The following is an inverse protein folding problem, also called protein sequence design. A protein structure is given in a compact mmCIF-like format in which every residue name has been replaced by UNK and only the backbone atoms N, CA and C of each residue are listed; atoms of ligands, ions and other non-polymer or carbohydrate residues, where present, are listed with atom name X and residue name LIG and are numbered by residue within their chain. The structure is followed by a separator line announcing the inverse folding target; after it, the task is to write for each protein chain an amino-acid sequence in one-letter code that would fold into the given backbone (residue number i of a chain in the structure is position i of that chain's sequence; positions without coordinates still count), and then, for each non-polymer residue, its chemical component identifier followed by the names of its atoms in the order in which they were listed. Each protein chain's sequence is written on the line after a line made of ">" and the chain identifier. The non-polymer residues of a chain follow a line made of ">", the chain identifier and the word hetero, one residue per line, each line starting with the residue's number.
data_IF_446510800664
#
_entry.id   IF_446510800664
#
_cell.length_a   1.000
_cell.length_b   1.000
_cell.length_c   1.000
_cell.angle_alpha   90.00
_cell.angle_beta   90.00
_cell.angle_gamma   90.00
#
_symmetry.space_group_name_H-M   'P 1'
#
loop_
_entity.id
_entity.type
_entity.pdbx_description
1 polymer ?
#
# COMPACT_ATOMS: atom_id res chain seq x y z
N UNK A 1 -57.59 -5.86 15.40
CA UNK A 1 -57.52 -5.43 16.95
C UNK A 1 -57.04 -6.76 17.69
N UNK A 2 -56.06 -7.28 18.28
CA UNK A 2 -55.57 -6.58 19.01
C UNK A 2 -54.00 -6.84 18.50
N UNK A 3 -53.70 -5.11 18.67
CA UNK A 3 -52.03 -4.45 18.94
C UNK A 3 -51.57 -5.44 19.98
N UNK A 4 -50.23 -5.47 19.82
CA UNK A 4 -49.09 -5.36 21.28
C UNK A 4 -47.81 -5.49 20.73
N UNK A 5 -47.12 -4.88 20.10
CA UNK A 5 -45.48 -5.21 20.41
C UNK A 5 -45.33 -4.79 21.55
N UNK A 6 -44.24 -4.35 22.69
CA UNK A 6 -42.45 -4.39 21.99
C UNK A 6 -41.80 -5.05 22.70
N UNK A 7 -40.64 -5.39 21.95
CA UNK A 7 -39.35 -4.90 22.22
C UNK A 7 -39.00 -5.74 23.24
N UNK A 8 -37.67 -6.59 22.60
CA UNK A 8 -36.49 -7.64 23.76
C UNK A 8 -35.03 -6.70 23.40
N UNK A 9 -34.83 -6.18 24.10
CA UNK A 9 -33.33 -5.40 23.75
C UNK A 9 -32.35 -6.29 23.58
N UNK A 10 -31.52 -6.65 23.48
CA UNK A 10 -29.87 -7.02 23.70
C UNK A 10 -29.78 -8.61 22.83
N UNK A 11 -29.30 -8.41 21.79
CA UNK A 11 -28.11 -9.17 20.82
C UNK A 11 -27.40 -7.73 20.01
N UNK A 12 -26.95 -7.41 20.63
CA UNK A 12 -25.86 -6.34 20.41
C UNK A 12 -25.04 -7.20 19.15
N UNK A 13 -24.45 -6.80 17.68
CA UNK A 13 -23.55 -7.60 17.58
C UNK A 13 -22.39 -7.10 17.83
N UNK A 14 -21.39 -7.93 17.67
CA UNK A 14 -19.88 -7.47 17.52
C UNK A 14 -19.53 -6.43 16.63
N UNK A 15 -20.35 -6.13 15.55
CA UNK A 15 -20.49 -4.58 15.02
C UNK A 15 -20.98 -3.48 15.35
N UNK A 16 -21.73 -3.49 16.41
CA UNK A 16 -22.75 -2.52 17.18
C UNK A 16 -21.05 -2.17 18.47
N UNK A 17 -21.43 -3.29 18.88
CA UNK A 17 -20.00 -3.39 19.60
C UNK A 17 -18.57 -2.57 18.96
N UNK A 18 -18.36 -2.67 18.17
CA UNK A 18 -17.40 -2.20 17.74
C UNK A 18 -17.14 -0.54 17.25
N UNK A 19 -18.48 -0.47 16.76
CA UNK A 19 -18.75 0.73 16.30
C UNK A 19 -18.77 1.84 17.76
N UNK A 20 -19.41 1.09 18.88
CA UNK A 20 -19.33 1.93 20.06
C UNK A 20 -18.44 2.39 20.71
N UNK A 21 -17.17 1.10 20.62
CA UNK A 21 -16.16 1.58 20.98
C UNK A 21 -15.20 2.71 20.62
N UNK A 22 -15.21 2.37 19.19
CA UNK A 22 -14.54 3.43 17.84
C UNK A 22 -15.42 5.05 18.28
N UNK A 23 -16.72 4.81 18.77
CA UNK A 23 -17.20 6.08 19.01
C UNK A 23 -16.63 6.81 20.20
N UNK A 24 -16.90 5.39 20.93
CA UNK A 24 -16.52 5.79 22.74
C UNK A 24 -14.92 6.39 23.06
N UNK A 25 -14.06 5.59 22.15
CA UNK A 25 -12.96 6.29 21.95
C UNK A 25 -11.65 6.62 21.24
N UNK A 26 -13.53 7.48 20.44
CA UNK A 26 -12.33 8.29 19.10
C UNK A 26 -12.15 9.36 19.29
N UNK A 27 -11.53 10.32 20.69
CA UNK A 27 -11.11 11.61 20.66
C UNK A 27 -9.90 10.76 21.09
N UNK A 28 -9.31 9.72 21.79
CA UNK A 28 -8.25 9.75 21.92
C UNK A 28 -7.35 8.31 21.04
N UNK A 29 -8.39 8.23 20.00
CA UNK A 29 -7.63 7.19 19.02
C UNK A 29 -6.98 7.81 17.85
N UNK A 30 -5.57 7.87 17.63
CA UNK A 30 -4.80 8.16 16.61
C UNK A 30 -4.52 7.33 15.94
N UNK A 31 -3.94 5.71 16.40
CA UNK A 31 -3.58 4.61 15.31
C UNK A 31 -5.20 3.15 14.85
N UNK A 32 -4.97 3.05 14.11
CA UNK A 32 -6.32 2.05 14.53
C UNK A 32 -5.76 1.03 12.49
N UNK A 33 -5.37 -0.45 12.98
CA UNK A 33 -5.25 -1.39 12.37
C UNK A 33 -6.52 -2.22 12.26
N UNK A 34 -7.08 -2.36 10.95
CA UNK A 34 -7.98 -3.39 10.26
C UNK A 34 -7.63 -4.60 9.62
N UNK A 35 -8.59 -5.64 9.69
CA UNK A 35 -7.93 -6.90 8.93
C UNK A 35 -9.09 -6.04 7.39
N UNK A 36 -9.62 -7.23 6.38
CA UNK A 36 -10.64 -6.88 5.65
C UNK A 36 -12.04 -7.14 6.96
N UNK A 37 -13.03 -6.17 6.59
CA UNK A 37 -14.23 -6.84 7.02
C UNK A 37 -15.11 -7.19 6.28
N UNK A 38 -15.68 -8.47 6.03
CA UNK A 38 -16.78 -9.23 5.10
C UNK A 38 -17.73 -8.14 4.95
N UNK A 39 -18.24 -7.11 4.13
CA UNK A 39 -18.70 -5.87 4.28
C UNK A 39 -19.55 -5.63 2.61
N UNK A 40 -20.76 -6.06 2.88
CA UNK A 40 -21.80 -5.73 1.94
C UNK A 40 -22.71 -4.71 2.21
N UNK A 41 -23.29 -4.28 3.53
CA UNK A 41 -23.95 -3.36 4.41
C UNK A 41 -23.48 -2.92 5.36
N UNK A 42 -22.31 -1.98 5.70
CA UNK A 42 -21.81 -1.97 7.44
C UNK A 42 -21.89 -0.37 7.71
N UNK A 43 -22.08 -0.64 9.13
CA UNK A 43 -22.21 0.09 10.34
C UNK A 43 -21.16 0.80 10.44
N UNK A 44 -19.54 0.12 9.78
CA UNK A 44 -18.35 1.39 9.76
C UNK A 44 -17.99 2.25 9.06
N UNK A 45 -18.33 1.93 7.68
CA UNK A 45 -18.49 2.92 6.66
C UNK A 45 -19.47 3.91 6.55
N UNK A 46 -20.67 3.41 7.40
CA UNK A 46 -21.16 4.80 7.53
C UNK A 46 -21.12 5.48 8.94
N UNK A 47 -20.04 5.49 9.95
CA UNK A 47 -19.67 6.05 10.97
C UNK A 47 -18.35 6.47 10.36
N UNK A 48 -17.50 6.22 9.24
CA UNK A 48 -15.92 6.83 8.88
C UNK A 48 -17.19 8.13 7.98
N UNK A 49 -18.19 7.92 7.12
CA UNK A 49 -18.42 8.39 6.32
C UNK A 49 -19.17 9.99 6.98
N UNK A 50 -19.82 9.18 8.57
CA UNK A 50 -20.12 10.46 9.52
C UNK A 50 -18.97 11.27 9.81
N UNK A 51 -17.95 10.40 10.38
CA UNK A 51 -16.78 11.43 10.84
C UNK A 51 -16.45 12.39 10.17
N UNK A 52 -16.16 11.81 8.42
CA UNK A 52 -15.68 12.79 7.52
C UNK A 52 -16.44 14.28 7.02
N UNK A 53 -17.89 14.40 8.10
CA UNK A 53 -18.26 15.56 8.14
C UNK A 53 -18.88 16.40 9.38
N UNK A 54 -19.03 17.68 9.18
CA UNK A 54 -18.91 18.08 10.49
C UNK A 54 -20.38 18.44 10.90
N UNK A 55 -20.85 18.25 12.18
CA UNK A 55 -20.60 18.54 13.48
C UNK A 55 -20.40 17.51 14.04
N UNK A 56 -20.24 15.76 13.51
CA UNK A 56 -19.84 14.67 13.84
C UNK A 56 -17.95 14.42 14.37
N UNK A 57 -17.88 14.38 16.17
CA UNK A 57 -17.11 14.73 16.55
C UNK A 57 -15.85 13.30 16.97
N UNK A 58 -16.61 12.54 16.15
CA UNK A 58 -15.94 10.65 16.30
C UNK A 58 -14.60 10.94 15.31
N UNK A 59 -13.63 9.79 15.90
CA UNK A 59 -12.02 9.67 14.43
C UNK A 59 -11.76 11.17 14.53
N UNK A 60 -11.60 11.87 15.05
CA UNK A 60 -11.10 13.66 14.71
C UNK A 60 -9.48 13.16 14.80
N UNK A 61 -8.70 12.38 15.58
CA UNK A 61 -7.22 12.65 16.24
C UNK A 61 -6.66 11.50 15.17
N UNK A 62 -7.58 10.39 14.53
CA UNK A 62 -7.31 9.24 13.84
C UNK A 62 -6.20 9.62 12.88
N UNK A 63 -4.95 9.59 12.88
CA UNK A 63 -3.64 9.88 12.10
C UNK A 63 -3.42 9.21 11.21
N UNK A 64 -3.20 7.19 11.56
CA UNK A 64 -2.78 6.16 11.30
C UNK A 64 -3.75 5.23 10.91
N UNK A 65 -3.78 4.55 9.82
CA UNK A 65 -4.99 3.50 9.28
C UNK A 65 -3.93 2.43 9.02
N UNK A 66 -3.55 1.45 9.06
CA UNK A 66 -3.08 0.32 8.91
C UNK A 66 -4.24 -0.50 8.17
N UNK A 67 -4.05 -0.87 6.78
CA UNK A 67 -5.09 -2.04 5.89
C UNK A 67 -4.49 -3.72 6.31
N UNK A 68 -4.59 -4.17 7.02
CA UNK A 68 -4.20 -5.60 7.26
C UNK A 68 -4.84 -7.04 6.19
N UNK A 69 -4.65 -7.65 4.95
CA UNK A 69 -5.22 -8.22 4.56
C UNK A 69 -5.52 -9.40 5.36
N UNK A 70 -6.38 -10.40 4.86
CA UNK A 70 -7.32 -11.36 5.35
C UNK A 70 -6.02 -12.45 6.29
N UNK A 71 -6.43 -12.62 7.77
CA UNK A 71 -6.10 -13.54 8.17
C UNK A 71 -5.09 -14.89 7.97
N UNK A 72 -6.43 -15.42 7.24
CA UNK A 72 -6.56 -16.88 6.72
C UNK A 72 -5.67 -17.06 5.26
N UNK A 73 -5.75 -15.63 4.13
CA UNK A 73 -5.02 -15.37 3.42
C UNK A 73 -3.62 -14.86 3.95
N UNK A 74 -3.46 -14.41 4.80
CA UNK A 74 -2.07 -13.97 4.73
C UNK A 74 -1.30 -15.29 5.42
N UNK A 75 -1.22 -16.48 5.89
CA UNK A 75 -0.69 -17.82 5.92
C UNK A 75 -0.79 -18.53 4.74
N UNK A 76 -1.02 -18.03 4.06
CA UNK A 76 -0.47 -18.36 2.34
C UNK A 76 0.66 -18.52 2.03
N UNK A 77 1.36 -18.64 0.54
CA UNK A 77 2.31 -18.43 -0.10
C UNK A 77 1.93 -17.15 -0.90
N UNK A 78 0.52 -16.73 -1.35
CA UNK A 78 0.73 -15.99 -2.33
C UNK A 78 0.32 -14.65 -1.89
N UNK A 79 0.31 -13.62 -2.98
CA UNK A 79 -0.92 -12.17 -3.04
C UNK A 79 -2.12 -12.22 -1.87
N UNK A 80 -2.96 -11.60 -1.42
CA UNK A 80 -4.26 -11.62 -1.44
C UNK A 80 -4.96 -10.35 -1.90
N UNK A 81 -6.23 -10.75 -2.21
CA UNK A 81 -6.99 -9.94 -2.99
C UNK A 81 -7.62 -9.11 -2.17
N UNK A 82 -7.13 -7.77 -2.72
CA UNK A 82 -7.89 -6.63 -1.46
C UNK A 82 -8.81 -5.64 -2.30
N UNK A 83 -9.91 -5.31 -1.76
CA UNK A 83 -10.50 -4.21 -2.27
C UNK A 83 -10.08 -2.90 -1.87
N UNK A 84 -9.01 -2.31 -2.02
CA UNK A 84 -8.07 -1.47 -2.05
C UNK A 84 -8.92 0.09 -1.94
N UNK A 85 -9.41 0.11 -3.04
CA UNK A 85 -10.52 1.27 -3.54
C UNK A 85 -11.31 1.47 -2.84
N UNK A 86 -11.62 0.15 -2.32
CA UNK A 86 -13.24 0.62 -1.22
C UNK A 86 -12.72 1.04 0.28
N UNK A 87 -11.55 0.81 0.23
CA UNK A 87 -11.26 0.77 2.16
C UNK A 87 -10.19 2.30 1.62
N UNK A 88 -9.87 2.78 0.93
CA UNK A 88 -9.39 4.36 1.02
C UNK A 88 -10.42 5.08 0.83
N UNK A 89 -11.39 4.61 0.17
CA UNK A 89 -12.94 5.41 0.39
C UNK A 89 -13.68 5.83 1.59
N UNK A 90 -12.69 4.70 2.33
CA UNK A 90 -13.73 4.84 3.73
C UNK A 90 -13.00 6.03 4.48
N UNK A 91 -11.84 5.82 4.38
CA UNK A 91 -10.63 7.08 5.07
C UNK A 91 -10.13 8.25 5.07
N UNK A 92 -10.57 8.29 3.22
CA UNK A 92 -9.48 9.39 2.46
C UNK A 92 -10.51 10.73 2.83
N UNK A 93 -11.49 10.90 3.38
CA UNK A 93 -12.00 12.45 3.92
C UNK A 93 -12.48 12.53 5.66
N UNK A 94 -11.32 11.82 5.96
CA UNK A 94 -11.05 12.16 7.82
C UNK A 94 -9.83 13.23 8.00
N UNK A 95 -10.44 13.88 9.01
CA UNK A 95 -9.80 15.26 9.16
C UNK A 95 -8.76 15.02 9.62
N UNK A 96 -7.94 14.57 10.18
CA UNK A 96 -6.62 14.13 10.82
C UNK A 96 -5.78 12.99 10.10
N UNK A 97 -6.64 12.59 9.40
CA UNK A 97 -5.57 11.36 8.52
C UNK A 97 -4.06 11.33 8.10
N UNK A 98 -3.45 11.24 8.66
CA UNK A 98 -1.80 11.75 7.87
C UNK A 98 -1.47 10.29 7.06
N UNK A 99 -1.71 8.72 7.39
CA UNK A 99 -1.22 7.86 7.16
C UNK A 99 -2.08 6.72 6.67
N UNK A 100 -1.67 6.10 5.20
CA UNK A 100 -2.73 4.85 5.13
C UNK A 100 -1.49 4.05 4.94
N UNK A 101 -1.49 2.70 5.08
CA UNK A 101 -0.75 1.71 4.48
C UNK A 101 -1.59 -0.03 4.27
N UNK A 102 -0.92 -0.60 3.45
CA UNK A 102 -1.12 -1.67 2.98
C UNK A 102 -0.22 -2.36 2.86
N UNK A 103 -0.69 -4.25 3.17
CA UNK A 103 0.66 -5.29 3.00
C UNK A 103 -0.16 -6.17 2.36
N UNK A 104 0.68 -6.87 1.35
CA UNK A 104 0.21 -8.02 0.61
C UNK A 104 -0.95 -7.60 -0.31
N UNK A 105 -1.19 -6.80 -0.41
CA UNK A 105 -2.06 -6.45 -1.87
C UNK A 105 -2.09 -6.78 -3.13
N UNK A 106 -3.22 -7.42 -3.34
CA UNK A 106 -3.65 -7.47 -4.98
C UNK A 106 -4.83 -7.12 -5.42
N UNK A 107 -4.64 -6.73 -6.34
CA UNK A 107 -6.05 -6.66 -7.25
C UNK A 107 -7.36 -7.58 -6.74
N UNK A 108 -8.63 -6.93 -6.26
CA UNK A 108 -9.42 -8.20 -6.16
C UNK A 108 -9.70 -7.68 -7.40
N UNK A 109 -11.43 -8.73 -7.59
CA UNK A 109 -12.25 -8.49 -8.72
C UNK A 109 -13.22 -7.42 -9.03
N UNK A 110 -13.55 -7.14 -7.50
CA UNK A 110 -14.23 -5.70 -7.15
C UNK A 110 -13.07 -4.75 -6.34
N UNK A 111 -12.12 -3.77 -7.07
CA UNK A 111 -11.24 -3.19 -5.81
C UNK A 111 -11.53 -1.99 -5.29
N UNK A 112 -12.77 -1.87 -6.05
CA UNK A 112 -13.82 -0.42 -5.66
C UNK A 112 -13.73 0.03 -6.84
N UNK A 113 -14.63 1.60 -6.56
CA UNK A 113 -14.50 2.82 -7.69
C UNK A 113 -13.33 3.43 -6.92
N UNK A 114 -12.17 3.52 -8.20
CA UNK A 114 -11.24 4.29 -8.02
C UNK A 114 -11.05 5.93 -7.08
N UNK A 115 -10.26 6.20 -6.94
CA UNK A 115 -10.28 7.74 -5.77
C UNK A 115 -9.85 8.93 -6.78
N UNK A 116 -10.80 9.71 -7.10
CA UNK A 116 -10.39 11.32 -7.53
C UNK A 116 -9.48 11.64 -7.15
N UNK A 117 -8.52 12.62 -7.88
CA UNK A 117 -7.20 12.83 -7.47
C UNK A 117 -7.45 13.92 -6.67
N UNK A 118 -6.43 14.47 -5.69
CA UNK A 118 -6.25 15.68 -4.77
C UNK A 118 -8.04 15.30 -4.12
N UNK A 119 -8.25 14.21 -3.62
CA UNK A 119 -9.73 14.28 -3.23
C UNK A 119 -9.15 13.67 -1.45
N UNK A 120 -8.29 13.02 -1.25
CA UNK A 120 -7.61 12.63 0.10
C UNK A 120 -6.95 13.81 0.53
N UNK A 121 -7.58 13.49 2.09
CA UNK A 121 -6.44 14.05 3.57
C UNK A 121 -5.35 13.66 4.24
N UNK A 122 -5.08 12.14 3.56
CA UNK A 122 -3.49 11.71 3.75
C UNK A 122 -2.58 12.26 3.20
N UNK A 123 -0.96 12.18 3.65
CA UNK A 123 0.11 12.74 3.08
C UNK A 123 1.19 11.40 2.79
N UNK A 124 0.97 10.06 3.72
CA UNK A 124 1.63 9.15 3.33
C UNK A 124 0.45 8.22 3.54
N UNK A 125 1.94 7.49 1.74
CA UNK A 125 1.45 5.95 1.85
C UNK A 125 2.20 5.21 1.78
N UNK A 126 1.27 4.17 2.09
CA UNK A 126 2.65 2.85 2.03
C UNK A 126 1.84 1.60 2.00
N UNK A 127 2.69 1.04 1.04
CA UNK A 127 2.04 -0.38 0.28
C UNK A 127 3.30 -1.19 0.14
N UNK A 128 3.35 -2.40 1.32
CA UNK A 128 4.40 -2.93 0.94
C UNK A 128 4.12 -4.66 1.00
N UNK A 129 5.03 -5.61 0.25
CA UNK A 129 5.08 -6.43 -0.58
C UNK A 129 3.87 -6.99 -1.12
N UNK A 130 3.31 -5.75 -2.21
CA UNK A 130 2.35 -5.79 -2.59
C UNK A 130 2.11 -5.96 -4.11
N UNK A 131 1.31 -6.37 -4.76
CA UNK A 131 1.55 -6.47 -6.41
C UNK A 131 -0.13 -5.55 -6.73
N UNK A 132 -0.24 -4.56 -6.96
CA UNK A 132 -0.70 -4.04 -7.53
C UNK A 132 -0.76 -3.21 -8.61
N UNK A 133 -1.23 -2.93 -10.00
CA UNK A 133 -1.22 -2.69 -11.33
C UNK A 133 -0.67 -1.16 -10.73
N UNK A 134 0.37 -0.95 -11.70
CA UNK A 134 0.84 0.54 -12.06
C UNK A 134 -0.69 1.48 -12.32
N UNK A 135 -1.65 1.28 -13.07
CA UNK A 135 -2.81 1.85 -13.54
C UNK A 135 -3.63 2.73 -11.98
N UNK A 136 -3.53 1.41 -11.11
CA UNK A 136 -4.31 1.23 -9.93
C UNK A 136 -3.59 2.06 -8.75
N UNK A 137 -1.96 2.37 -9.13
CA UNK A 137 -1.56 2.82 -8.16
C UNK A 137 -0.97 4.17 -8.16
N UNK A 138 -0.99 4.85 -9.86
CA UNK A 138 -1.36 5.85 -10.40
C UNK A 138 -2.06 6.81 -9.30
N UNK A 139 -3.59 5.99 -9.67
CA UNK A 139 -5.07 6.63 -8.75
C UNK A 139 -4.51 7.22 -7.45
N UNK A 140 -3.83 5.47 -7.16
CA UNK A 140 -3.40 6.30 -5.71
C UNK A 140 -2.41 7.04 -4.97
N UNK A 141 -1.53 6.94 -6.03
CA UNK A 141 -0.60 8.33 -6.06
C UNK A 141 -1.29 9.48 -6.32
N UNK A 142 -2.61 10.13 -6.80
CA UNK A 142 -2.98 11.03 -7.76
C UNK A 142 -3.98 11.64 -6.34
N UNK A 143 -4.32 10.76 -5.36
CA UNK A 143 -5.21 10.87 -4.52
C UNK A 143 -5.01 11.60 -3.82
N UNK A 144 -4.32 12.14 -3.12
CA UNK A 144 -3.90 13.19 -1.86
C UNK A 144 -4.15 14.54 -2.48
N UNK A 145 -4.36 15.32 -1.52
CA UNK A 145 -4.24 16.78 -1.56
C UNK A 145 -2.95 16.82 -1.62
N UNK A 146 -1.76 16.39 -0.75
CA UNK A 146 -0.35 16.77 -0.38
C UNK A 146 0.11 15.34 -0.44
N UNK A 147 0.89 14.54 -1.02
CA UNK A 147 1.89 14.02 -1.10
C UNK A 147 3.40 13.99 -0.37
N UNK A 148 3.28 13.56 1.12
CA UNK A 148 4.78 13.70 1.02
C UNK A 148 5.70 12.32 1.19
N UNK A 149 4.76 11.24 1.46
CA UNK A 149 6.19 10.20 1.78
C UNK A 149 4.78 8.85 0.64
N UNK A 150 5.76 8.66 0.17
CA UNK A 150 5.46 7.16 -1.18
C UNK A 150 6.08 6.14 -0.85
N UNK A 151 5.36 4.77 -0.53
CA UNK A 151 6.25 3.78 -0.29
C UNK A 151 5.76 2.36 -0.75
N UNK A 152 5.92 1.85 -2.11
CA UNK A 152 5.89 1.39 -2.90
C UNK A 152 7.01 -0.46 -2.89
N UNK A 153 6.20 -1.41 -2.53
CA UNK A 153 7.43 -2.47 -2.36
C UNK A 153 6.39 -3.66 -3.18
N UNK A 154 7.06 -4.41 -4.01
CA UNK A 154 6.36 -5.85 -4.33
C UNK A 154 7.68 -6.94 -4.03
N UNK A 155 7.43 -8.29 -4.15
CA UNK A 155 7.79 -9.37 -4.38
C UNK A 155 7.82 -10.21 -2.68
N UNK A 156 8.10 -11.42 -2.68
CA UNK A 156 8.21 -12.33 -1.61
C UNK A 156 7.03 -12.48 -1.14
N UNK A 157 6.23 -13.02 -2.63
CA UNK A 157 5.22 -13.91 -2.32
C UNK A 157 4.88 -14.05 -3.67
N UNK A 158 4.02 -15.65 -3.86
CA UNK A 158 3.71 -15.80 -5.22
C UNK A 158 2.45 -15.01 -5.76
N UNK A 159 2.62 -14.84 -7.43
CA UNK A 159 1.41 -14.33 -7.75
C UNK A 159 -0.08 -15.71 -7.78
N UNK A 160 -1.37 -15.86 -7.32
CA UNK A 160 -1.62 -16.15 -7.77
C UNK A 160 -2.90 -16.68 -9.30
N UNK A 161 -2.08 -15.55 -10.13
CA UNK A 161 -2.66 -15.68 -11.21
C UNK A 161 -1.57 -16.08 -11.93
N UNK A 162 -0.43 -16.93 -11.78
CA UNK A 162 0.73 -17.63 -12.01
C UNK A 162 1.69 -16.28 -12.73
N UNK A 163 2.64 -16.81 -13.00
CA UNK A 163 3.74 -15.91 -13.56
C UNK A 163 4.39 -14.57 -13.05
N UNK A 164 4.86 -13.84 -13.49
CA UNK A 164 5.48 -12.27 -12.61
C UNK A 164 4.82 -11.18 -13.45
N UNK A 165 3.95 -10.22 -12.63
CA UNK A 165 3.36 -9.42 -12.86
C UNK A 165 4.13 -8.44 -13.69
N UNK A 166 4.14 -7.87 -14.83
CA UNK A 166 4.61 -6.48 -15.20
C UNK A 166 3.98 -5.15 -14.57
N UNK A 167 4.74 -3.99 -14.22
CA UNK A 167 4.54 -3.42 -13.69
C UNK A 167 5.36 -1.77 -14.48
N UNK A 168 4.59 -0.92 -14.78
CA UNK A 168 5.06 0.47 -15.52
C UNK A 168 5.81 1.26 -14.23
N UNK A 169 7.14 1.71 -14.33
CA UNK A 169 7.48 2.90 -13.69
C UNK A 169 7.20 4.64 -14.37
N UNK A 170 7.35 4.40 -15.58
CA UNK A 170 6.78 5.37 -16.18
C UNK A 170 5.57 6.67 -15.80
N UNK A 171 4.50 5.89 -15.91
CA UNK A 171 3.14 6.36 -15.62
C UNK A 171 3.13 6.36 -13.86
N UNK A 172 4.35 6.20 -12.92
CA UNK A 172 4.38 6.43 -11.71
C UNK A 172 4.64 7.51 -11.23
N UNK A 173 6.10 7.80 -12.49
CA UNK A 173 6.97 8.94 -12.02
C UNK A 173 5.89 9.86 -12.89
N UNK A 174 5.55 10.07 -13.87
CA UNK A 174 4.56 11.04 -14.13
C UNK A 174 3.02 11.64 -13.03
N UNK A 175 2.66 10.43 -12.41
CA UNK A 175 1.64 10.45 -11.12
C UNK A 175 2.51 11.53 -10.25
N UNK A 176 3.77 11.09 -9.80
CA UNK A 176 4.16 11.60 -8.90
C UNK A 176 4.51 12.74 -9.06
N UNK A 177 4.92 13.46 -10.40
CA UNK A 177 4.96 14.81 -10.53
C UNK A 177 3.85 15.80 -10.50
N UNK A 178 2.69 15.67 -9.95
CA UNK A 178 1.47 16.33 -9.20
C UNK A 178 1.65 16.85 -7.81
N UNK A 179 3.29 15.94 -7.30
CA UNK A 179 3.45 16.17 -5.99
C UNK A 179 4.71 16.87 -5.50
N UNK A 180 5.37 17.13 -6.64
CA UNK A 180 6.42 17.68 -7.08
C UNK A 180 6.91 18.71 -5.93
N UNK A 181 6.58 19.42 -5.32
CA UNK A 181 5.94 20.32 -4.72
C UNK A 181 5.84 19.71 -3.42
N UNK A 182 5.55 18.91 -2.70
CA UNK A 182 5.68 18.46 -1.38
C UNK A 182 6.26 16.92 -1.26
N UNK A 183 6.44 16.16 -2.28
CA UNK A 183 7.21 14.92 -2.11
C UNK A 183 8.52 15.22 -1.37
N UNK A 184 8.64 14.69 -0.06
CA UNK A 184 9.99 14.22 0.90
C UNK A 184 10.35 13.08 0.72
N UNK A 185 9.30 12.03 0.52
CA UNK A 185 10.28 10.92 0.68
C UNK A 185 9.78 9.80 -0.58
N UNK A 186 10.85 8.96 -0.88
CA UNK A 186 10.14 7.96 -2.13
C UNK A 186 11.02 7.13 -2.08
N UNK A 187 10.07 5.98 -2.25
CA UNK A 187 10.50 4.35 -1.73
C UNK A 187 9.85 3.28 -3.46
N UNK A 188 10.71 2.97 -4.22
CA UNK A 188 9.95 1.93 -5.14
C UNK A 188 10.74 0.90 -5.30
N UNK A 189 10.35 -0.69 -4.90
CA UNK A 189 11.06 -1.37 -4.83
C UNK A 189 10.47 -2.23 -5.83
N UNK A 190 10.63 -2.11 -7.55
CA UNK A 190 9.51 -2.50 -8.36
C UNK A 190 10.53 -2.86 -9.99
N UNK A 191 11.88 -2.49 -9.56
CA UNK A 191 12.76 -2.42 -10.95
C UNK A 191 12.37 -4.69 -11.37
N UNK A 192 12.26 -5.33 -10.86
CA UNK A 192 12.35 -6.37 -11.13
C UNK A 192 11.35 -7.03 -12.02
N UNK A 193 9.51 -6.12 -11.36
CA UNK A 193 8.50 -6.04 -12.21
C UNK A 193 8.86 -5.39 -13.64
N UNK A 194 9.76 -4.69 -13.78
CA UNK A 194 9.50 -3.28 -14.99
C UNK A 194 10.49 -4.33 -15.64
N UNK A 195 9.97 -4.00 -17.42
CA UNK A 195 10.56 -4.21 -18.45
C UNK A 195 11.84 -3.62 -19.04
N UNK A 196 12.75 -4.60 -19.49
CA UNK A 196 13.98 -3.85 -20.00
C UNK A 196 13.63 -2.93 -21.07
N UNK A 197 12.12 -3.43 -21.84
CA UNK A 197 11.82 -2.27 -23.15
C UNK A 197 11.55 -0.42 -22.86
N UNK A 198 10.49 -1.10 -20.92
CA UNK A 198 10.38 0.63 -20.83
C UNK A 198 11.92 1.51 -20.41
N UNK A 199 12.98 0.56 -20.00
CA UNK A 199 14.27 1.56 -19.73
C UNK A 199 15.14 1.78 -20.70
N UNK A 200 14.80 0.89 -22.18
CA UNK A 200 15.88 0.80 -23.14
C UNK A 200 15.68 1.02 -23.92
N UNK A 201 14.20 0.70 -24.57
CA UNK A 201 13.71 1.21 -25.75
C UNK A 201 12.56 2.53 -25.94
N UNK A 202 13.62 3.69 -26.66
CA UNK A 202 13.37 4.94 -27.09
C UNK A 202 12.14 5.05 -27.52
N UNK A 203 11.28 3.62 -28.16
CA UNK A 203 9.98 3.92 -28.71
C UNK A 203 8.91 3.03 -27.81
N UNK A 204 9.17 2.67 -26.61
CA UNK A 204 8.62 2.32 -25.60
C UNK A 204 7.52 2.76 -25.65
N UNK A 205 6.22 2.85 -25.30
CA UNK A 205 5.01 3.70 -24.97
C UNK A 205 4.32 2.55 -24.07
N UNK A 206 4.24 3.34 -22.94
CA UNK A 206 2.80 2.45 -22.07
C UNK A 206 1.74 2.12 -22.66
N UNK A 207 1.09 1.02 -21.69
CA UNK A 207 -0.18 0.31 -22.65
C UNK A 207 -0.93 1.57 -21.88
N UNK A 208 -1.28 2.36 -23.05
CA UNK A 208 -2.99 2.73 -23.05
C UNK A 208 -4.43 2.09 -22.43
N UNK A 209 -4.35 0.74 -22.90
CA UNK A 209 -5.47 0.25 -22.38
C UNK A 209 -5.83 -0.31 -21.51
N UNK A 210 -5.10 0.03 -20.23
CA UNK A 210 -5.35 0.15 -18.37
C UNK A 210 -5.92 1.18 -18.22
N UNK A 211 -7.52 1.42 -17.66
CA UNK A 211 -8.38 2.18 -17.54
C UNK A 211 -9.33 1.49 -17.01
N UNK A 212 -10.75 2.46 -16.80
CA UNK A 212 -12.03 2.41 -16.48
C UNK A 212 -12.20 1.97 -18.06
N UNK A 213 -13.43 0.69 -18.37
CA UNK A 213 -14.30 0.67 -18.76
C UNK A 213 -15.43 1.14 -19.17
N UNK A 214 -15.97 2.01 -20.33
CA UNK A 214 -17.39 2.47 -20.34
C UNK A 214 -17.96 3.01 -19.16
N UNK A 215 -18.59 1.67 -18.73
CA UNK A 215 -19.64 1.27 -17.40
C UNK A 215 -18.84 2.41 -16.21
N UNK A 216 -17.64 1.50 -16.16
CA UNK A 216 -17.08 1.89 -14.78
C UNK A 216 -16.59 3.43 -15.20
N UNK A 217 -16.53 4.12 -16.07
CA UNK A 217 -16.21 5.30 -16.37
C UNK A 217 -17.66 6.52 -16.54
N UNK A 218 -18.34 5.77 -16.37
CA UNK A 218 -19.51 6.55 -16.14
C UNK A 218 -20.30 6.46 -14.46
N UNK A 219 -19.59 5.37 -14.26
CA UNK A 219 -20.37 5.18 -12.28
C UNK A 219 -19.38 5.95 -12.00
N UNK A 220 -17.93 5.95 -12.20
CA UNK A 220 -16.88 6.95 -11.77
C UNK A 220 -17.68 8.50 -11.41
N UNK A 221 -17.70 8.96 -12.88
CA UNK A 221 -18.31 10.17 -13.05
C UNK A 221 -19.71 10.60 -12.56
N UNK A 222 -20.46 9.90 -12.22
CA UNK A 222 -21.63 9.79 -11.29
C UNK A 222 -21.31 10.21 -9.86
N UNK A 223 -20.51 9.48 -9.49
CA UNK A 223 -20.20 8.96 -8.07
C UNK A 223 -19.43 10.42 -7.61
N UNK A 224 -18.28 10.59 -8.31
CA UNK A 224 -17.71 11.65 -7.78
C UNK A 224 -18.18 13.32 -8.67
N UNK A 225 -19.07 13.27 -9.16
CA UNK A 225 -19.19 14.65 -9.75
C UNK A 225 -19.43 15.63 -9.37
N UNK A 226 -19.33 16.13 -8.10
CA UNK A 226 -18.91 16.87 -7.23
C UNK A 226 -17.63 17.17 -6.96
N UNK A 227 -16.49 16.48 -7.11
CA UNK A 227 -15.55 16.48 -6.35
C UNK A 227 -14.55 16.51 -8.12
N UNK A 228 -14.91 15.90 -9.00
CA UNK A 228 -14.86 16.34 -10.22
C UNK A 228 -14.87 17.64 -11.23
N UNK A 229 -16.29 18.37 -10.49
CA UNK A 229 -16.44 20.20 -10.45
C UNK A 229 -15.71 20.54 -9.61
N UNK A 230 -15.09 20.44 -8.66
CA UNK A 230 -14.30 21.03 -8.00
C UNK A 230 -12.90 21.00 -8.40
N UNK A 231 -12.32 19.83 -8.52
CA UNK A 231 -10.77 20.09 -9.60
C UNK A 231 -11.21 20.83 -10.75
N UNK A 232 -11.79 20.52 -11.61
CA UNK A 232 -12.02 21.20 -12.98
C UNK A 232 -12.34 22.90 -12.65
N UNK A 233 -12.57 23.23 -11.40
CA UNK A 233 -12.36 24.88 -11.54
C UNK A 233 -11.20 24.93 -10.46
N UNK A 234 -10.36 24.30 -10.51
CA UNK A 234 -8.61 24.69 -10.07
C UNK A 234 -8.06 24.77 -11.39
N UNK A 235 -7.30 25.97 -11.63
CA UNK A 235 -6.64 25.80 -12.78
C UNK A 235 -5.73 24.73 -13.06
N UNK A 236 -5.51 23.62 -13.69
CA UNK A 236 -4.26 22.53 -13.34
C UNK A 236 -3.19 23.28 -14.16
N UNK A 237 -1.70 22.71 -13.33
CA UNK A 237 -0.54 23.25 -14.16
C UNK A 237 -0.58 21.81 -14.84
N UNK A 238 -0.17 22.67 -16.30
CA UNK A 238 -0.12 21.62 -17.36
C UNK A 238 1.22 20.86 -17.29
N UNK A 239 0.79 19.80 -17.12
CA UNK A 239 2.19 18.72 -16.99
C UNK A 239 3.23 18.89 -17.83
N UNK A 240 4.57 18.94 -17.82
CA UNK A 240 5.18 19.18 -19.15
C UNK A 240 5.67 17.81 -19.76
N UNK A 241 5.66 17.96 -20.92
CA UNK A 241 6.15 16.56 -21.82
C UNK A 241 7.49 16.19 -21.61
N UNK A 242 8.32 16.46 -20.57
CA UNK A 242 9.23 15.71 -20.10
C UNK A 242 9.35 16.52 -18.45
N UNK A 243 9.46 14.69 -17.42
CA UNK A 243 9.79 15.03 -16.25
C UNK A 243 10.95 13.76 -15.61
N UNK A 244 11.42 14.47 -14.95
CA UNK A 244 12.57 13.79 -14.08
C UNK A 244 12.71 14.26 -12.58
N UNK A 245 13.88 13.57 -12.10
CA UNK A 245 14.36 12.96 -10.60
C UNK A 245 14.83 14.73 -10.05
N UNK A 246 15.04 15.82 -11.22
CA UNK A 246 15.09 16.91 -10.57
C UNK A 246 14.00 18.00 -10.23
N UNK A 247 12.89 17.53 -11.12
CA UNK A 247 11.54 18.40 -10.85
C UNK A 247 11.28 18.17 -9.60
N UNK A 248 11.43 17.27 -8.47
CA UNK A 248 11.25 17.58 -6.74
C UNK A 248 11.80 18.21 -5.93
N UNK A 249 12.27 19.39 -6.08
CA UNK A 249 12.42 20.07 -5.37
C UNK A 249 12.76 19.84 -3.77
N UNK A 250 12.21 19.40 -3.03
CA UNK A 250 11.24 18.98 -1.76
C UNK A 250 11.98 17.31 -1.37
N UNK A 251 12.36 16.84 -2.49
CA UNK A 251 13.02 15.30 -2.24
C UNK A 251 14.23 15.17 -1.37
N UNK A 252 14.04 14.06 0.05
CA UNK A 252 15.50 14.10 0.26
C UNK A 252 15.27 12.96 1.08
N UNK A 253 14.84 11.57 0.58
CA UNK A 253 15.09 10.10 0.71
C UNK A 253 14.54 9.84 -0.74
N UNK A 254 15.44 9.23 -1.20
CA UNK A 254 14.98 8.70 -2.65
C UNK A 254 15.27 6.95 -2.33
N UNK A 255 15.25 5.87 -2.32
CA UNK A 255 15.19 4.71 -2.69
C UNK A 255 14.66 3.81 -3.86
N UNK A 256 15.36 3.56 -4.83
CA UNK A 256 14.90 3.28 -6.08
C UNK A 256 16.22 1.87 -6.33
N UNK A 257 15.36 0.87 -7.22
CA UNK A 257 16.46 -0.03 -8.34
C UNK A 257 17.00 0.74 -8.93
N UNK A 258 18.19 0.50 -9.57
CA UNK A 258 19.44 0.99 -10.36
C UNK A 258 19.22 1.27 -11.55
N UNK A 259 18.41 0.71 -12.33
CA UNK A 259 17.84 0.91 -13.72
C UNK A 259 16.53 1.89 -13.58
N UNK A 260 15.67 2.08 -12.79
CA UNK A 260 15.02 3.14 -12.36
C UNK A 260 15.38 4.37 -11.58
N UNK A 261 16.17 4.51 -11.11
CA UNK A 261 16.93 5.48 -10.52
C UNK A 261 17.59 6.47 -12.07
N UNK A 262 18.21 5.67 -12.88
CA UNK A 262 18.91 6.17 -13.75
C UNK A 262 18.01 6.83 -14.77
N UNK A 263 16.89 5.62 -15.14
CA UNK A 263 15.86 5.97 -15.72
C UNK A 263 15.03 7.65 -15.39
N UNK A 264 14.84 7.68 -14.56
CA UNK A 264 13.87 8.56 -13.74
C UNK A 264 15.10 10.24 -13.83
N UNK A 265 16.31 9.72 -13.45
CA UNK A 265 17.36 10.95 -13.51
C UNK A 265 17.64 11.60 -14.79
N UNK A 266 17.33 10.58 -16.00
CA UNK A 266 17.08 10.61 -17.25
C UNK A 266 16.21 11.42 -18.04
N UNK A 267 14.89 10.86 -17.09
CA UNK A 267 13.72 11.83 -17.77
C UNK A 267 13.23 10.84 -18.06
N UNK A 268 11.45 11.22 -18.35
CA UNK A 268 10.42 10.71 -19.02
C UNK A 268 9.90 11.80 -19.98
N UNK A 269 9.08 11.01 -20.67
CA UNK A 269 8.43 11.56 -21.86
C UNK A 269 8.58 12.41 -23.17
N UNK A 270 8.11 12.86 -24.06
CA UNK A 270 8.40 13.28 -24.99
C UNK A 270 8.93 14.66 -25.08
N UNK A 271 10.56 14.86 -25.35
CA UNK A 271 11.10 16.31 -25.58
C UNK A 271 11.59 16.12 -27.21
N UNK A 272 10.91 16.18 -28.11
CA UNK A 272 10.64 16.08 -29.29
C UNK A 272 11.37 17.30 -29.90
N UNK A 273 11.02 18.89 -28.80
CA UNK A 273 11.89 19.99 -29.33
C UNK A 273 13.28 19.95 -28.39
N UNK A 274 13.84 19.30 -27.54
CA UNK A 274 14.79 19.17 -27.09
C UNK A 274 16.01 18.26 -27.72
N UNK A 275 15.27 16.80 -27.73
CA UNK A 275 15.76 15.75 -28.13
C UNK A 275 15.21 15.31 -29.35
N UNK A 276 15.31 15.08 -30.40
CA UNK A 276 15.26 14.37 -31.46
C UNK A 276 14.28 12.86 -31.48
N UNK A 277 15.15 12.16 -29.92
CA UNK A 277 14.91 11.07 -29.66
C UNK A 277 14.30 10.69 -28.53
N UNK A 278 13.68 12.19 -28.30
CA UNK A 278 12.76 12.26 -26.26
C UNK A 278 13.75 12.01 -25.38
N UNK A 279 15.05 11.80 -25.40
CA UNK A 279 15.72 11.42 -24.28
C UNK A 279 16.69 12.15 -24.14
N UNK A 280 17.78 12.72 -23.22
CA UNK A 280 19.20 13.21 -23.03
C UNK A 280 20.15 12.11 -23.64
N UNK A 281 20.94 12.52 -24.45
CA UNK A 281 21.88 11.98 -25.15
C UNK A 281 22.70 11.33 -24.23
N UNK A 282 23.50 9.96 -24.21
CA UNK A 282 23.74 9.03 -23.36
C UNK A 282 25.28 9.78 -23.30
N UNK A 283 26.04 10.59 -23.98
CA UNK A 283 27.20 10.61 -23.81
C UNK A 283 27.20 12.21 -23.07
N UNK A 284 25.80 12.95 -23.10
CA UNK A 284 25.84 14.01 -21.94
C UNK A 284 25.00 13.70 -20.66
N UNK A 285 24.26 12.40 -20.03
CA UNK A 285 24.04 12.08 -19.30
C UNK A 285 25.15 11.92 -18.59
N UNK A 286 24.58 12.71 -16.96
CA UNK A 286 25.24 11.99 -15.62
C UNK A 286 24.35 12.08 -14.32
N UNK A 287 24.55 11.08 -14.07
CA UNK A 287 23.84 10.55 -12.68
C UNK A 287 23.65 11.91 -11.90
N UNK A 288 25.09 11.71 -11.29
CA UNK A 288 25.29 12.77 -10.26
C UNK A 288 24.21 14.40 -10.15
N UNK A 289 24.66 15.29 -11.79
CA UNK A 289 24.04 16.51 -11.90
C UNK A 289 22.46 15.98 -12.23
N UNK A 290 21.72 15.08 -12.16
CA UNK A 290 20.30 14.72 -12.56
C UNK A 290 19.64 14.23 -11.10
N UNK A 291 20.19 15.02 -10.43
CA UNK A 291 19.79 14.05 -9.01
C UNK A 291 18.59 15.28 -8.32
N UNK A 292 18.06 15.31 -7.42
CA UNK A 292 16.93 16.09 -6.78
C UNK A 292 17.69 16.86 -5.64
N UNK A 293 17.75 18.39 -6.02
CA UNK A 293 18.80 19.50 -5.32
C UNK A 293 19.16 19.14 -4.40
N UNK A 294 17.97 18.91 -3.50
CA UNK A 294 17.72 18.57 -1.45
C UNK A 294 17.84 17.46 -1.44
N UNK A 295 18.20 16.41 -2.23
CA UNK A 295 18.59 15.08 -1.89
C UNK A 295 19.53 14.90 -0.78
N UNK A 296 18.99 14.04 0.60
CA UNK A 296 19.95 13.67 1.19
C UNK A 296 20.47 12.12 1.95
N UNK A 297 19.73 11.57 1.32
CA UNK A 297 19.94 9.98 1.60
C UNK A 297 19.20 9.20 0.21
N UNK A 298 20.07 8.54 -0.40
CA UNK A 298 19.54 7.72 -1.78
C UNK A 298 20.41 6.08 -1.41
N UNK A 299 19.21 5.48 -1.47
CA UNK A 299 19.12 3.94 -1.32
C UNK A 299 19.28 3.36 -2.38
N UNK A 300 20.53 2.84 -3.20
CA UNK A 300 20.02 1.90 -4.38
C UNK A 300 19.91 0.64 -3.80
N UNK A 301 18.80 -0.29 -4.85
CA UNK A 301 18.18 -1.31 -5.02
C UNK A 301 19.06 -2.18 -6.05
N UNK A 302 19.40 -3.17 -5.60
CA UNK A 302 19.40 -4.77 -6.47
C UNK A 302 20.95 -4.74 -7.81
N UNK A 303 21.26 -4.27 -7.04
CA UNK A 303 22.76 -4.28 -8.05
C UNK A 303 22.98 -5.61 -8.83
N UNK A 304 23.19 -5.84 -10.04
CA UNK A 304 23.29 -7.19 -10.25
C UNK A 304 22.76 -8.18 -10.60
N UNK A 305 21.33 -7.53 -10.37
CA UNK A 305 19.90 -7.61 -10.55
C UNK A 305 19.33 -6.96 -11.42
N UNK A 306 19.20 -7.85 -12.45
CA UNK A 306 18.35 -6.97 -14.01
C UNK A 306 16.40 -7.31 -13.63
N UNK A 307 15.72 -6.40 -14.29
CA UNK A 307 14.39 -6.86 -14.91
C UNK A 307 14.40 -7.79 -14.86
N UNK A 308 12.92 -8.41 -15.04
CA UNK A 308 12.86 -9.96 -15.33
C UNK A 308 12.78 -10.14 -16.97
N UNK A 309 13.10 -11.22 -17.25
CA UNK A 309 13.74 -11.92 -18.52
C UNK A 309 13.03 -12.19 -19.08
N UNK A 310 12.23 -11.83 -19.93
CA UNK A 310 11.28 -11.85 -21.40
C UNK A 310 11.92 -12.02 -22.84
N UNK A 311 12.79 -10.75 -22.80
CA UNK A 311 13.57 -10.28 -24.50
C UNK A 311 14.67 -9.79 -24.12
N UNK A 312 15.86 -9.74 -22.96
CA UNK A 312 16.90 -8.94 -22.80
C UNK A 312 18.11 -9.38 -24.16
N UNK A 313 17.45 -10.18 -25.13
CA UNK A 313 18.44 -10.32 -26.42
C UNK A 313 18.29 -9.34 -27.30
N UNK A 314 17.51 -8.40 -27.34
CA UNK A 314 17.07 -6.96 -29.02
C UNK A 314 17.74 -5.98 -28.00
N UNK A 315 18.06 -5.35 -26.95
CA UNK A 315 18.27 -3.96 -26.92
C UNK A 315 19.56 -3.30 -26.11
N UNK A 316 19.86 -2.42 -26.82
CA UNK A 316 21.84 -2.19 -26.32
C UNK A 316 21.44 -1.60 -24.97
N UNK A 317 22.16 -1.80 -24.24
CA UNK A 317 22.04 -1.57 -22.73
C UNK A 317 22.49 -0.08 -22.44
N UNK A 318 22.04 0.49 -23.15
CA UNK A 318 22.90 1.93 -23.21
C UNK A 318 22.63 2.98 -22.09
N UNK A 319 22.35 2.78 -21.14
CA UNK A 319 22.56 3.55 -20.08
C UNK A 319 23.40 3.80 -19.08
N UNK A 320 24.49 2.82 -19.18
CA UNK A 320 25.69 2.73 -18.65
C UNK A 320 25.50 2.46 -17.59
N UNK A 321 24.77 2.34 -16.36
CA UNK A 321 24.44 1.94 -15.44
C UNK A 321 25.00 1.48 -13.60
N UNK A 322 26.23 0.84 -14.16
CA UNK A 322 27.48 0.52 -13.41
C UNK A 322 28.20 1.88 -13.65
N UNK A 323 28.88 2.29 -14.82
CA UNK A 323 29.43 3.86 -15.19
C UNK A 323 29.42 4.78 -14.36
N UNK A 324 27.89 5.21 -14.25
CA UNK A 324 27.72 6.09 -13.76
C UNK A 324 27.15 6.19 -12.20
N UNK A 325 26.99 5.06 -11.71
CA UNK A 325 26.60 4.31 -10.04
C UNK A 325 28.17 5.08 -9.69
N UNK A 326 29.36 4.42 -10.40
CA UNK A 326 30.77 4.86 -10.01
C UNK A 326 31.11 6.15 -10.11
N UNK A 327 31.02 6.71 -11.12
CA UNK A 327 30.64 8.25 -11.07
C UNK A 327 30.10 9.04 -10.07
N UNK A 328 28.49 8.90 -9.81
CA UNK A 328 28.49 8.93 -8.73
C UNK A 328 28.69 9.16 -7.36
N UNK A 329 29.46 7.99 -7.02
CA UNK A 329 29.85 7.61 -5.82
C UNK A 329 31.77 8.53 -6.05
N UNK A 330 31.90 8.78 -6.86
CA UNK A 330 32.98 9.58 -7.47
C UNK A 330 32.76 10.69 -6.72
N UNK A 331 31.58 11.48 -7.45
CA UNK A 331 31.07 12.58 -7.18
C UNK A 331 31.00 13.28 -5.54
N UNK A 332 30.15 12.55 -5.57
CA UNK A 332 29.36 12.64 -3.92
C UNK A 332 29.86 12.68 -2.90
N UNK A 333 31.45 11.80 -2.89
CA UNK A 333 31.99 12.05 -1.53
C UNK A 333 32.17 13.01 -1.27
N UNK A 334 32.08 14.68 -1.72
CA UNK A 334 32.76 15.56 -1.48
C UNK A 334 31.40 16.32 -0.99
N UNK A 335 30.17 15.89 -1.04
CA UNK A 335 28.65 15.97 -0.76
C UNK A 335 28.31 15.10 0.42
N UNK A 336 27.21 16.24 1.48
CA UNK A 336 27.07 15.15 2.06
C UNK A 336 25.86 14.43 2.13
N UNK A 337 25.61 13.89 0.62
CA UNK A 337 24.57 12.86 0.32
C UNK A 337 25.35 11.39 0.68
N UNK A 338 24.06 10.57 1.64
CA UNK A 338 24.32 9.55 2.14
C UNK A 338 23.85 8.66 1.15
N UNK A 339 24.84 7.77 1.18
CA UNK A 339 24.78 6.75 -0.25
C UNK A 339 24.85 5.18 0.53
N UNK A 340 23.44 4.27 -0.13
CA UNK A 340 23.45 3.06 0.70
C UNK A 340 23.07 1.91 0.04
N UNK A 341 22.98 0.70 0.27
CA UNK A 341 21.98 -0.56 -0.48
C UNK A 341 22.54 -1.10 -1.60
N UNK A 342 23.82 -0.31 -1.95
CA UNK A 342 24.80 -0.73 -3.36
C UNK A 342 24.90 -2.30 -3.88
N UNK A 343 25.69 -3.24 -2.92
CA UNK A 343 26.18 -4.27 -2.35
C UNK A 343 25.27 -4.90 -1.87
N UNK A 344 23.63 -4.43 -1.34
CA UNK A 344 22.97 -5.79 -0.48
C UNK A 344 21.59 -5.71 -0.88
N UNK A 345 21.59 -7.42 -1.49
CA UNK A 345 20.35 -7.48 -2.03
C UNK A 345 19.48 -7.15 -0.95
N UNK A 346 18.27 -6.99 -1.57
CA UNK A 346 16.99 -6.72 -0.97
C UNK A 346 16.00 -8.30 -0.22
N UNK A 347 15.94 -8.69 0.77
CA UNK A 347 15.79 -9.78 1.19
C UNK A 347 14.08 -9.84 0.71
N UNK A 348 13.58 -10.71 -0.57
CA UNK A 348 12.32 -10.77 -0.53
C UNK A 348 11.53 -10.09 -1.56
N UNK A 349 12.73 -9.14 -2.12
CA UNK A 349 12.36 -8.60 -3.47
C UNK A 349 11.82 -8.75 -4.35
N UNK A 350 11.89 -9.95 -5.08
CA UNK A 350 10.82 -10.43 -6.04
C UNK A 350 9.77 -11.46 -5.45
N UNK A 351 8.89 -11.78 -6.88
CA UNK A 351 7.94 -12.10 -6.79
C UNK A 351 8.72 -13.82 -6.83
N UNK A 352 7.97 -14.88 -5.75
CA UNK A 352 8.17 -15.99 -5.98
C UNK A 352 7.94 -16.76 -6.68
N UNK A 353 8.71 -17.66 -7.51
CA UNK A 353 8.21 -18.24 -8.98
C UNK A 353 7.24 -19.43 -8.59
N UNK A 354 6.50 -19.56 -9.20
CA UNK A 354 5.06 -20.65 -9.18
C UNK A 354 5.75 -21.75 -8.77
N UNK A 355 6.75 -22.22 -9.79
CA UNK A 355 7.11 -23.36 -9.41
C UNK A 355 8.11 -24.09 -7.96
N UNK A 356 8.06 -22.83 -6.86
CA UNK A 356 9.09 -22.53 -6.20
C UNK A 356 8.25 -23.59 -4.95
N UNK A 357 9.08 -24.45 -4.13
CA UNK A 357 8.76 -24.82 -2.99
C UNK A 357 7.61 -23.92 -1.90
N UNK A 358 6.58 -24.22 -1.82
CA UNK A 358 5.67 -23.31 -0.24
C UNK A 358 6.26 -23.92 0.70
N UNK A 359 7.05 -24.75 1.01
CA UNK A 359 7.76 -24.70 2.36
C UNK A 359 8.95 -24.28 2.50
N UNK A 360 10.09 -23.97 1.40
CA UNK A 360 10.75 -22.62 1.74
C UNK A 360 10.18 -21.31 1.87
N UNK A 361 10.39 -21.39 3.63
CA UNK A 361 10.06 -20.50 4.53
C UNK A 361 11.00 -19.24 3.76
N UNK A 362 11.88 -19.48 3.41
CA UNK A 362 13.17 -18.07 3.49
C UNK A 362 12.66 -16.97 1.85
N UNK A 363 12.06 -18.05 1.13
CA UNK A 363 11.24 -17.35 -0.02
C UNK A 363 10.53 -16.51 0.42
N UNK A 364 9.70 -16.76 1.20
CA UNK A 364 8.27 -15.85 1.36
C UNK A 364 8.45 -14.82 2.59
N UNK A 365 7.91 -13.22 2.02
CA UNK A 365 7.89 -12.36 3.11
C UNK A 365 7.23 -12.47 4.02
N UNK A 366 7.38 -12.44 5.37
CA UNK A 366 6.84 -12.73 6.73
C UNK A 366 6.47 -11.55 7.25
N UNK A 367 5.39 -10.88 7.95
CA UNK A 367 4.71 -10.11 8.28
C UNK A 367 5.68 -9.63 9.92
N UNK A 368 6.79 -9.00 10.19
CA UNK A 368 7.52 -9.05 11.02
C UNK A 368 6.32 -8.99 12.66
N UNK A 369 5.00 -8.24 12.16
CA UNK A 369 4.21 -8.17 13.50
C UNK A 369 3.46 -9.53 13.65
N UNK A 370 3.90 -10.11 12.93
CA UNK A 370 3.20 -11.51 12.83
C UNK A 370 3.72 -12.49 13.24
N UNK A 371 3.78 -12.37 15.23
CA UNK A 371 4.12 -13.41 15.91
C UNK A 371 3.69 -14.77 15.45
N UNK A 372 2.92 -15.47 15.09
CA UNK A 372 2.23 -16.36 14.26
C UNK A 372 3.46 -17.58 13.46
N UNK A 373 4.44 -17.13 13.22
CA UNK A 373 5.20 -17.79 12.80
C UNK A 373 6.11 -18.35 13.74
N UNK A 374 6.51 -17.44 14.56
CA UNK A 374 7.26 -18.00 15.82
C UNK A 374 6.72 -18.69 16.74
N UNK A 375 5.80 -19.04 16.50
CA UNK A 375 4.62 -19.71 17.48
C UNK A 375 4.77 -21.12 17.23
N UNK A 376 5.34 -20.85 16.05
CA UNK A 376 5.69 -22.77 15.34
C UNK A 376 6.78 -23.29 15.70
N UNK A 377 7.22 -22.76 16.78
CA UNK A 377 8.41 -23.60 17.35
C UNK A 377 8.25 -23.54 18.85
N UNK A 378 7.68 -22.76 19.57
CA UNK A 378 6.89 -23.25 21.00
C UNK A 378 5.48 -23.35 21.32
N UNK A 379 5.70 -24.41 21.50
CA UNK A 379 4.23 -24.49 21.97
C UNK A 379 3.49 -23.69 22.60
N UNK A 380 3.66 -22.68 23.13
CA UNK A 380 3.06 -21.91 24.58
C UNK A 380 2.68 -20.36 23.97
N UNK A 381 2.00 -20.17 23.20
CA UNK A 381 1.37 -19.04 23.91
C UNK A 381 -0.47 -18.68 23.64
N UNK A 382 -0.93 -19.72 24.01
CA UNK A 382 -2.58 -18.96 24.21
C UNK A 382 -2.89 -18.32 25.46
N UNK A 383 -2.91 -16.92 25.83
CA UNK A 383 -3.38 -16.40 26.42
C UNK A 383 -4.77 -17.28 27.17
N UNK A 384 -4.36 -17.62 28.47
CA UNK A 384 -5.51 -18.76 29.12
C UNK A 384 -6.70 -18.03 29.95
N UNK A 385 -7.32 -18.89 29.76
CA UNK A 385 -8.68 -18.64 29.99
C UNK A 385 -8.86 -18.33 31.14
N UNK A 386 -7.57 -18.63 32.12
CA UNK A 386 -7.89 -17.94 33.47
C UNK A 386 -7.48 -16.51 33.91
N UNK A 387 -6.53 -15.64 32.59
CA UNK A 387 -6.46 -14.53 32.67
C UNK A 387 -7.68 -13.78 32.22
N UNK A 388 -8.29 -14.42 31.76
CA UNK A 388 -9.70 -12.95 31.20
C UNK A 388 -10.88 -13.39 32.66
N UNK A 389 -10.54 -14.58 33.12
CA UNK A 389 -11.34 -14.98 34.47
C UNK A 389 -10.96 -13.75 35.73
N UNK A 390 -9.54 -13.64 36.09
CA UNK A 390 -8.43 -12.51 36.50
C UNK A 390 -9.02 -11.28 36.27
N UNK A 391 -8.85 -10.88 34.76
CA UNK A 391 -9.92 -9.22 34.85
C UNK A 391 -10.90 -9.13 34.60
N UNK A 392 -11.75 -10.01 34.83
CA UNK A 392 -12.81 -9.96 35.11
C UNK A 392 -13.13 -9.59 35.92
N UNK A 393 -12.56 -10.32 37.36
CA UNK A 393 -12.20 -10.56 38.55
C UNK A 393 -12.00 -9.37 39.51
N UNK A 394 -11.10 -8.41 38.55
CA UNK A 394 -10.56 -7.19 39.25
C UNK A 394 -11.23 -6.19 38.85
N UNK A 395 -12.78 -6.04 37.77
CA UNK A 395 -13.06 -4.94 37.41
C UNK A 395 -14.36 -4.34 38.49
N UNK A 396 -14.11 -2.97 38.43
CA UNK A 396 -15.22 -2.58 39.98
C UNK A 396 -16.22 -2.74 39.09
N UNK A 397 -17.87 -3.04 39.46
CA UNK A 397 -19.10 -2.82 39.19
C UNK A 397 -19.62 -2.08 38.03
N UNK A 398 -19.04 -0.67 38.24
CA UNK A 398 -19.19 0.31 37.39
C UNK A 398 -18.80 0.16 36.18
N UNK A 399 -17.92 -0.86 35.47
CA UNK A 399 -17.07 -0.64 34.69
C UNK A 399 -17.95 -0.80 33.55
N UNK A 400 -17.84 -0.24 32.19
CA UNK A 400 -19.02 -0.75 31.13
C UNK A 400 -18.66 -1.78 30.43
N UNK A 401 -17.42 -2.75 30.37
CA UNK A 401 -16.66 -3.52 29.98
C UNK A 401 -17.43 -5.21 30.71
N UNK A 402 -17.29 -4.56 31.85
CA UNK A 402 -17.46 -5.97 32.46
C UNK A 402 -18.94 -6.68 32.72
N UNK A 403 -19.60 -6.33 32.20
CA UNK A 403 -20.93 -6.97 31.82
C UNK A 403 -20.63 -7.96 29.90
N UNK A 404 -19.65 -7.22 29.37
CA UNK A 404 -19.32 -7.86 28.39
C UNK A 404 -18.23 -8.60 28.70
N UNK A 405 -17.41 -9.24 29.26
CA UNK A 405 -16.44 -10.10 29.69
C UNK A 405 -17.51 -10.70 30.17
N UNK A 406 -18.45 -10.79 31.49
CA UNK A 406 -19.43 -12.05 31.80
C UNK A 406 -20.06 -12.31 30.69
N UNK A 407 -20.46 -11.42 29.61
CA UNK A 407 -20.97 -12.42 28.88
C UNK A 407 -20.79 -13.38 28.18
N UNK A 408 -19.14 -12.53 27.31
CA UNK A 408 -18.21 -14.02 26.77
C UNK A 408 -17.83 -15.29 27.86
N UNK A 409 -17.67 -14.69 28.40
CA UNK A 409 -17.05 -15.88 29.73
C UNK A 409 -18.51 -16.88 29.73
N UNK A 410 -19.45 -16.08 29.66
CA UNK A 410 -21.23 -17.69 30.61
C UNK A 410 -20.86 -18.25 28.94
N UNK A 411 -20.21 -17.38 27.34
CA UNK A 411 -20.43 -18.28 25.94
C UNK A 411 -19.52 -19.51 26.41
N UNK A 412 -18.81 -19.54 26.88
CA UNK A 412 -17.17 -20.79 27.26
C UNK A 412 -18.06 -21.93 27.89
N UNK A 413 -17.89 -23.64 27.15
CA UNK A 413 -18.36 -24.67 27.87
C UNK A 413 -17.59 -24.72 28.69
N UNK A 414 -18.31 -25.33 29.27
CA UNK A 414 -18.16 -25.73 30.94
C UNK A 414 -16.95 -27.14 30.66
N UNK A 415 -15.53 -26.89 30.56
CA UNK A 415 -13.99 -27.55 30.43
C UNK A 415 -14.39 -28.93 30.60
N UNK A 416 -13.22 -29.18 29.06
CA UNK A 416 -11.96 -29.73 29.20
C UNK A 416 -11.35 -29.41 28.20
N UNK A 417 -9.72 -29.68 27.90
CA UNK A 417 -8.50 -28.64 27.49
C UNK A 417 -8.40 -28.97 26.03
N UNK A 418 -7.70 -27.61 25.37
CA UNK A 418 -6.83 -27.20 24.62
C UNK A 418 -8.16 -27.09 23.14
N UNK A 419 -7.53 -26.01 22.57
CA UNK A 419 -7.30 -25.59 21.24
C UNK A 419 -7.95 -24.48 20.65
N UNK A 420 -7.38 -23.78 20.33
CA UNK A 420 -7.03 -22.80 18.80
C UNK A 420 -8.58 -22.61 18.15
N UNK A 421 -9.09 -21.29 17.78
CA UNK A 421 -10.43 -21.21 17.07
C UNK A 421 -9.96 -20.92 15.28
N UNK A 422 -9.50 -22.15 14.30
CA UNK A 422 -9.63 -22.03 13.18
C UNK A 422 -10.81 -22.37 12.63
N UNK A 423 -11.51 -22.38 11.42
CA UNK A 423 -12.59 -22.46 10.98
C UNK A 423 -12.92 -23.66 10.76
N UNK A 424 -14.00 -25.04 11.15
CA UNK A 424 -14.65 -25.58 10.15
C UNK A 424 -14.39 -26.72 9.87
N UNK A 425 -14.87 -27.77 11.05
CA UNK A 425 -15.16 -29.08 10.96
C UNK A 425 -14.36 -29.84 11.22
N UNK A 426 -14.16 -31.26 12.01
CA UNK A 426 -13.39 -32.50 12.37
C UNK A 426 -13.84 -33.56 11.70
N UNK A 427 -12.78 -34.69 11.27
CA UNK A 427 -13.31 -36.21 11.01
C UNK A 427 -11.97 -36.79 11.62
N UNK A 428 -12.10 -37.95 12.18
CA UNK A 428 -10.77 -38.91 13.05
C UNK A 428 -10.30 -39.55 12.46
N UNK A 429 -9.24 -39.89 13.97
CA UNK A 429 -8.34 -41.46 13.63
C UNK A 429 -7.08 -41.49 13.09
N UNK A 430 -6.47 -41.64 13.53
CA UNK A 430 -6.13 -42.66 14.91
C UNK A 430 -4.84 -41.86 15.91
#
# INVERSE_FOLDING_TARGET
>A
MKTRSPSSPEAIKFKDVLVMMLAANAPNLEFLSSYPLDMPRSTLKSLFQRAAKPPVSCLQNLRSFNFHPDDVLNQGTTYVREPYFSRLNMVRKLPAVESVSFTLAMRDDDPGLPLPPRCANYSKVQIDHSCIPDYDLCRIIESPKTLKNFVFTVGGRKNPEGGIPTLGVTPLLQSLWLHRHTLEELDLDMEYHTTWQEFYDPEYQPDEDEGLDEYEQECYEKQYASEILELAAQEPETRPSWISLKDFPKLKRLNLGVHTLCHFARGVGSNQDRFPDGRIDLQSFNLAENLPPNLQYLRVYGRGEGPHDLDSSGHELDLGVDDQLERLLREMKSKSLIIEGIDVPIPNAKTVDEWEDDNDQSLYWKDPDDDRFAACKDDSVVKSEDEYRKMYASMEDGNPLKPMIAQYLATLPQKKIKVSLVGGRFKDSI
#
